data_IF_794778089621
#
_entry.id   IF_794778089621
#
_cell.length_a   1.000
_cell.length_b   1.000
_cell.length_c   1.000
_cell.angle_alpha   90.00
_cell.angle_beta   90.00
_cell.angle_gamma   90.00
#
_symmetry.space_group_name_H-M   'P 1'
#
loop_
_entity.id
_entity.type
_entity.pdbx_description
1 polymer ?
#
# COMPACT_ATOMS: atom_id res chain seq x y z
N UNK A 1 12.33 9.19 3.67
CA UNK A 1 12.08 7.65 3.38
C UNK A 1 10.97 7.94 2.45
N UNK A 2 11.21 7.52 1.35
CA UNK A 2 9.97 7.31 0.21
C UNK A 2 9.93 5.80 0.44
N UNK A 3 8.47 5.28 0.48
CA UNK A 3 7.30 4.15 -0.11
C UNK A 3 7.10 4.44 -0.98
N UNK A 4 7.67 4.14 -2.29
CA UNK A 4 7.32 3.95 -3.60
C UNK A 4 6.85 2.73 -4.13
N UNK A 5 7.50 1.86 -3.63
CA UNK A 5 7.15 -0.11 -4.25
C UNK A 5 5.83 -0.25 -3.90
N UNK A 6 5.32 -0.78 -5.10
CA UNK A 6 3.78 -1.02 -5.31
C UNK A 6 3.80 -2.26 -6.70
N UNK A 7 2.47 -2.47 -6.62
CA UNK A 7 2.14 -3.71 -7.56
C UNK A 7 0.91 -3.34 -7.72
N UNK A 8 -0.23 -3.38 -9.24
CA UNK A 8 -1.27 -3.46 -9.55
C UNK A 8 -1.94 -5.09 -9.42
N UNK A 9 -1.20 -5.91 -9.94
CA UNK A 9 -1.40 -6.95 -9.99
C UNK A 9 -2.55 -7.12 -11.65
N UNK A 10 -3.62 -7.89 -11.44
CA UNK A 10 -4.40 -8.35 -12.77
C UNK A 10 -5.27 -7.24 -12.49
N UNK A 11 -5.69 -6.79 -14.27
CA UNK A 11 -7.45 -6.09 -14.54
C UNK A 11 -8.01 -6.57 -13.95
N UNK A 12 -8.93 -8.28 -12.65
CA UNK A 12 -9.86 -8.37 -12.49
C UNK A 12 -10.52 -7.59 -11.55
N UNK A 13 -11.37 -6.51 -12.41
CA UNK A 13 -12.61 -5.93 -11.35
C UNK A 13 -13.42 -6.49 -10.87
N UNK A 14 -14.02 -7.63 -10.51
CA UNK A 14 -15.25 -8.64 -9.98
C UNK A 14 -14.32 -9.09 -9.07
N UNK A 15 -15.12 -8.75 -7.83
CA UNK A 15 -14.48 -9.41 -6.75
C UNK A 15 -14.34 -10.69 -6.66
N UNK A 16 -15.41 -12.04 -7.33
CA UNK A 16 -15.71 -13.26 -7.63
C UNK A 16 -14.24 -13.88 -8.50
N UNK A 17 -13.69 -12.73 -9.18
CA UNK A 17 -12.79 -13.09 -10.13
C UNK A 17 -11.22 -12.54 -8.94
N UNK A 18 -11.17 -12.39 -7.87
CA UNK A 18 -10.02 -12.30 -7.50
C UNK A 18 -9.81 -12.70 -6.42
N UNK A 19 -8.08 -14.14 -7.36
CA UNK A 19 -7.49 -14.98 -6.01
C UNK A 19 -7.17 -14.58 -5.09
N UNK A 20 -7.06 -15.10 -4.29
CA UNK A 20 -6.23 -14.95 -2.74
C UNK A 20 -5.24 -14.53 -2.78
N UNK A 21 -4.23 -15.19 -3.35
CA UNK A 21 -2.75 -15.16 -3.39
C UNK A 21 -2.74 -14.03 -4.10
N UNK A 22 -3.28 -13.50 -5.34
CA UNK A 22 -2.88 -12.05 -5.50
C UNK A 22 -3.29 -11.06 -4.30
N UNK A 23 -4.10 -11.36 -4.19
CA UNK A 23 -4.85 -9.70 -2.95
C UNK A 23 -3.52 -9.89 -1.57
N UNK A 24 -3.35 -10.99 -0.35
CA UNK A 24 -1.86 -11.07 -0.39
C UNK A 24 -1.19 -10.78 -0.93
N UNK A 25 -0.31 -10.79 -1.94
CA UNK A 25 0.64 -10.34 -2.59
C UNK A 25 0.70 -8.92 -2.53
N UNK A 26 -0.42 -8.10 -3.01
CA UNK A 26 -0.88 -7.16 -3.59
C UNK A 26 -0.71 -6.31 -1.80
N UNK A 27 -1.44 -6.93 -0.60
CA UNK A 27 -1.18 -6.24 0.53
C UNK A 27 0.07 -6.53 1.19
N UNK A 28 1.12 -7.52 1.21
CA UNK A 28 2.38 -8.15 1.30
C UNK A 28 3.53 -6.80 0.97
N UNK A 29 3.17 -6.41 -0.39
CA UNK A 29 3.97 -5.32 -0.90
C UNK A 29 3.48 -3.89 -0.47
N UNK A 30 2.37 -3.54 -1.01
CA UNK A 30 1.88 -2.19 -0.78
C UNK A 30 1.74 -1.55 0.47
N UNK A 31 1.31 -2.76 1.37
CA UNK A 31 0.91 -1.84 2.90
C UNK A 31 1.89 -2.97 3.60
N UNK A 32 2.47 -3.72 3.87
CA UNK A 32 3.04 -4.19 4.60
C UNK A 32 4.65 -4.25 4.47
N UNK A 33 4.76 -4.29 3.39
CA UNK A 33 6.10 -3.68 3.16
C UNK A 33 6.96 -2.32 3.56
N UNK A 34 5.74 -1.11 2.91
CA UNK A 34 5.98 -0.19 3.07
C UNK A 34 6.09 0.55 4.62
N UNK A 35 4.99 -0.44 5.54
CA UNK A 35 4.80 -0.43 7.31
C UNK A 35 5.79 -0.90 7.90
N UNK A 36 6.71 -1.88 7.09
CA UNK A 36 7.74 -2.35 7.94
C UNK A 36 9.29 -1.10 7.64
N UNK A 37 8.68 -0.68 6.59
CA UNK A 37 10.00 0.68 5.86
C UNK A 37 9.84 1.74 6.75
N UNK A 38 8.37 1.85 7.39
CA UNK A 38 8.27 3.35 7.96
C UNK A 38 8.71 3.51 9.37
N UNK A 39 8.09 2.03 9.68
CA UNK A 39 8.53 1.02 11.16
C UNK A 39 10.14 1.60 11.67
N UNK A 40 10.83 1.18 10.57
CA UNK A 40 12.24 0.90 10.76
C UNK A 40 13.08 2.57 10.44
N UNK A 41 12.65 3.12 9.63
CA UNK A 41 12.69 4.74 9.38
C UNK A 41 12.45 5.48 10.21
N UNK A 42 11.26 5.48 10.96
CA UNK A 42 10.70 6.12 12.18
C UNK A 42 11.68 5.75 13.30
N UNK A 43 12.11 4.63 13.67
CA UNK A 43 13.38 4.36 14.89
C UNK A 43 14.59 5.21 14.62
N UNK A 44 15.06 5.39 13.61
CA UNK A 44 16.15 6.57 13.47
C UNK A 44 15.58 7.90 13.55
N UNK A 45 14.53 8.18 12.82
CA UNK A 45 14.12 9.49 12.83
C UNK A 45 13.50 10.15 13.97
N UNK A 46 12.88 9.54 14.99
CA UNK A 46 12.35 9.81 16.41
C UNK A 46 13.75 10.55 16.79
N UNK A 47 14.49 9.89 17.59
CA UNK A 47 15.78 10.68 18.25
C UNK A 47 16.41 11.41 17.47
N UNK A 48 16.20 11.71 16.62
CA UNK A 48 16.82 12.41 15.69
C UNK A 48 16.73 13.67 15.57
N UNK A 49 15.02 13.85 16.06
CA UNK A 49 13.76 14.69 16.08
C UNK A 49 14.25 15.55 14.43
N UNK A 50 14.10 15.01 13.43
CA UNK A 50 14.51 15.13 12.19
C UNK A 50 14.27 14.21 11.26
N UNK A 51 13.63 14.53 10.10
CA UNK A 51 12.67 13.11 8.39
C UNK A 51 11.75 13.43 8.29
N UNK A 52 11.31 12.91 7.62
CA UNK A 52 10.22 12.55 6.70
C UNK A 52 10.00 11.39 5.60
N UNK A 53 8.75 10.82 6.32
CA UNK A 53 8.40 9.80 5.45
C UNK A 53 7.46 10.03 4.46
N UNK A 54 7.66 9.75 3.42
CA UNK A 54 6.17 9.86 2.38
C UNK A 54 5.92 8.56 1.66
N UNK A 55 4.80 8.48 1.60
CA UNK A 55 4.06 7.29 1.26
C UNK A 55 3.21 7.29 -0.12
N UNK A 56 3.70 6.60 -1.35
CA UNK A 56 2.92 7.12 -2.44
C UNK A 56 1.46 6.07 -2.85
N UNK A 57 0.63 7.38 -2.65
CA UNK A 57 -0.65 7.14 -2.84
C UNK A 57 -1.31 6.94 -4.07
N UNK A 58 -2.61 6.28 -3.88
CA UNK A 58 -2.99 6.23 -5.44
C UNK A 58 -4.49 7.06 -5.19
N UNK A 59 -5.40 7.50 -6.36
CA UNK A 59 -6.39 8.03 -6.60
C UNK A 59 -7.63 7.22 -6.33
N UNK A 60 -7.47 5.59 -6.36
CA UNK A 60 -7.59 4.53 -6.42
C UNK A 60 -8.07 3.80 -4.76
N UNK A 61 -7.13 5.20 -4.05
CA UNK A 61 -7.47 4.60 -2.28
C UNK A 61 -8.88 5.47 -2.03
N UNK A 62 -9.03 6.51 -2.74
CA UNK A 62 -10.48 7.40 -2.42
C UNK A 62 -11.68 7.08 -3.12
N UNK A 63 -11.17 6.32 -4.57
CA UNK A 63 -11.83 6.24 -5.45
C UNK A 63 -12.82 4.77 -5.42
N UNK A 64 -13.85 3.81 -5.30
CA UNK A 64 -13.91 2.61 -6.03
C UNK A 64 -13.86 2.53 -7.75
N UNK A 65 -14.15 1.55 -8.09
CA UNK A 65 -14.43 1.17 -9.45
C UNK A 65 -13.00 1.41 -10.14
N UNK A 66 -12.24 2.46 -9.93
CA UNK A 66 -10.69 2.67 -10.88
C UNK A 66 -10.08 1.23 -10.80
N UNK A 67 -10.16 0.60 -10.23
CA UNK A 67 -9.01 -0.84 -9.90
C UNK A 67 -9.59 -2.02 -9.61
N UNK A 68 -9.03 -2.69 -9.53
CA UNK A 68 -8.80 -4.14 -8.43
C UNK A 68 -9.23 -3.96 -6.89
N UNK A 69 -10.46 -4.94 -6.66
CA UNK A 69 -10.51 -4.53 -4.98
C UNK A 69 -9.00 -4.83 -4.49
N UNK A 70 -8.30 -5.70 -4.60
CA UNK A 70 -7.05 -6.16 -3.74
C UNK A 70 -6.24 -4.95 -3.96
N UNK A 71 -6.31 -4.00 -4.83
CA UNK A 71 -5.13 -3.18 -5.08
C UNK A 71 -5.86 -1.87 -4.33
N UNK A 72 -6.95 -1.28 -4.71
CA UNK A 72 -7.87 -0.49 -4.02
C UNK A 72 -7.68 -0.74 -2.78
N UNK A 73 -8.00 -1.68 -2.37
CA UNK A 73 -7.87 -2.57 -0.62
C UNK A 73 -6.25 -1.69 0.14
N UNK A 74 -5.39 -2.48 -0.62
CA UNK A 74 -4.12 -2.31 -0.01
C UNK A 74 -3.58 -1.05 -0.58
N UNK A 75 -3.83 0.18 -0.85
CA UNK A 75 -3.64 1.35 -1.01
C UNK A 75 -4.72 2.09 -0.13
N UNK A 76 -5.81 1.75 0.11
CA UNK A 76 -6.87 2.59 1.26
C UNK A 76 -6.09 2.25 2.88
N UNK A 77 -5.59 1.16 2.74
CA UNK A 77 -4.54 0.93 4.09
C UNK A 77 -3.74 1.94 4.91
N UNK A 78 -3.37 3.20 3.77
CA UNK A 78 -2.63 4.12 4.37
C UNK A 78 -3.61 5.21 4.71
N UNK A 79 -5.22 5.36 4.58
CA UNK A 79 -5.44 6.61 4.68
C UNK A 79 -6.54 6.78 5.80
N UNK A 80 -6.37 5.00 6.44
CA UNK A 80 -7.63 4.55 7.71
C UNK A 80 -6.84 4.48 8.97
#
# INVERSE_FOLDING_TARGET
MINNAGVGGSNQLKIVGTQLSEFKRMVDVNLVGAFLGTKHAARVMIPQQSGSIITTASACSVMGGMSSHAYASSKHGWWA
#
